data_IF_555862734046
#
_entry.id   IF_555862734046
#
_cell.length_a   1.000
_cell.length_b   1.000
_cell.length_c   1.000
_cell.angle_alpha   90.00
_cell.angle_beta   90.00
_cell.angle_gamma   90.00
#
_symmetry.space_group_name_H-M   'P 1'
#
loop_
_entity.id
_entity.type
_entity.pdbx_description
1 polymer ?
#
# COMPACT_ATOMS: atom_id res chain seq x y z
N UNK A 1 -18.74 -4.16 3.84
CA UNK A 1 -16.55 -3.84 3.50
C UNK A 1 -16.42 -3.99 4.91
N UNK A 2 -15.94 -5.18 5.27
CA UNK A 2 -14.62 -5.34 6.73
C UNK A 2 -14.21 -3.85 6.92
N UNK A 3 -14.26 -4.08 8.27
CA UNK A 3 -13.23 -2.55 8.83
C UNK A 3 -11.96 -2.69 8.17
N UNK A 4 -10.92 -2.71 7.34
CA UNK A 4 -9.69 -2.90 7.83
C UNK A 4 -9.13 -2.34 8.99
N UNK A 5 -8.70 -2.65 9.47
CA UNK A 5 -8.09 -2.44 11.06
C UNK A 5 -7.10 -1.33 10.79
N UNK A 6 -7.35 -0.20 11.01
CA UNK A 6 -6.73 1.51 10.71
C UNK A 6 -5.45 0.85 11.53
N UNK A 7 -5.16 0.13 12.83
CA UNK A 7 -3.73 -0.21 13.43
C UNK A 7 -2.75 -0.77 12.72
N UNK A 8 -3.45 -2.05 11.94
CA UNK A 8 -2.54 -2.68 11.39
C UNK A 8 -2.28 -1.86 10.00
N UNK A 9 -2.78 -1.72 9.45
CA UNK A 9 -2.27 -0.63 7.91
C UNK A 9 -1.35 0.51 8.68
N UNK A 10 -1.41 1.02 9.41
CA UNK A 10 -0.56 2.31 9.77
C UNK A 10 0.57 1.25 9.92
N UNK A 11 0.77 0.43 11.02
CA UNK A 11 2.09 -0.40 11.73
C UNK A 11 2.63 -1.08 9.75
N UNK A 12 1.55 -1.34 8.95
CA UNK A 12 2.44 -2.33 7.79
C UNK A 12 2.91 -0.90 6.83
N UNK A 13 2.74 -0.16 7.11
CA UNK A 13 2.85 1.69 6.01
C UNK A 13 4.30 2.09 6.71
N UNK A 14 4.55 2.12 8.39
CA UNK A 14 5.58 2.45 9.05
C UNK A 14 6.64 1.16 9.37
N UNK A 15 6.22 -0.07 8.97
CA UNK A 15 7.22 -0.73 8.48
C UNK A 15 8.11 -0.44 7.18
N UNK A 16 8.19 -0.31 6.20
CA UNK A 16 8.21 -0.16 5.04
C UNK A 16 9.12 0.85 4.86
N UNK A 17 10.75 0.26 4.60
CA UNK A 17 11.72 1.03 4.89
C UNK A 17 12.00 2.08 3.37
N UNK A 18 12.74 2.83 3.00
CA UNK A 18 13.04 3.71 2.26
C UNK A 18 13.92 2.60 1.15
N UNK A 19 13.33 2.71 0.02
CA UNK A 19 13.93 1.46 -1.12
C UNK A 19 15.35 1.79 -1.52
N UNK A 20 16.28 1.01 -1.58
CA UNK A 20 17.59 0.88 -1.75
C UNK A 20 17.80 -0.43 -3.09
N UNK A 21 19.39 -0.38 -2.98
CA UNK A 21 19.33 -1.54 -4.18
C UNK A 21 19.74 -3.08 -3.23
N UNK A 22 19.75 -2.95 -2.43
CA UNK A 22 19.99 -3.71 -1.16
C UNK A 22 18.95 -4.50 -0.92
N UNK A 23 17.53 -3.45 -0.47
CA UNK A 23 16.26 -4.22 0.12
C UNK A 23 15.95 -3.92 -0.63
N UNK A 24 15.61 -4.02 -2.02
CA UNK A 24 14.54 -4.28 -2.97
C UNK A 24 13.64 -5.91 -2.43
N UNK A 25 14.25 -6.86 -2.06
CA UNK A 25 13.32 -8.01 -1.89
C UNK A 25 12.39 -7.52 -0.62
N UNK A 26 12.99 -6.85 0.00
CA UNK A 26 12.46 -6.93 1.33
C UNK A 26 11.51 -5.94 1.44
N UNK A 27 11.68 -4.54 0.42
CA UNK A 27 11.00 -3.65 0.37
C UNK A 27 9.50 -4.26 -0.35
N UNK A 28 9.92 -5.01 -1.37
CA UNK A 28 8.37 -5.19 -2.64
C UNK A 28 7.81 -6.40 -1.28
N UNK A 29 8.43 -7.04 -0.54
CA UNK A 29 7.20 -7.88 0.05
C UNK A 29 6.85 -7.02 1.41
N UNK A 30 7.30 -6.27 1.67
CA UNK A 30 6.33 -4.89 2.44
C UNK A 30 5.26 -4.37 1.99
N UNK A 31 5.38 -4.02 0.48
CA UNK A 31 4.54 -2.90 -0.39
C UNK A 31 3.42 -4.30 -0.84
N UNK A 32 4.00 -5.34 -0.81
CA UNK A 32 3.02 -6.36 -1.47
C UNK A 32 2.17 -6.90 -0.30
N UNK A 33 2.34 -7.13 0.95
CA UNK A 33 1.64 -6.68 1.97
C UNK A 33 0.28 -5.55 2.25
N UNK A 34 0.89 -5.21 2.35
CA UNK A 34 0.42 -3.37 2.26
C UNK A 34 -0.20 -3.31 1.43
N UNK A 35 -0.57 -3.83 0.41
CA UNK A 35 -1.51 -4.18 -0.58
C UNK A 35 -2.48 -5.16 -0.49
N UNK A 36 -1.93 -6.23 0.22
CA UNK A 36 -2.70 -7.05 0.50
C UNK A 36 -4.00 -6.60 2.07
N UNK A 37 -3.58 -6.24 2.47
CA UNK A 37 -4.38 -5.62 3.69
C UNK A 37 -5.69 -4.76 3.48
N UNK A 38 -5.28 -4.12 1.93
CA UNK A 38 -6.22 -2.99 1.36
C UNK A 38 -6.87 -3.75 0.33
N UNK A 39 -6.73 -4.89 0.08
CA UNK A 39 -7.26 -5.36 -1.25
C UNK A 39 -7.39 -4.79 -2.33
N UNK A 40 -5.97 -4.29 -2.68
CA UNK A 40 -5.46 -3.29 -3.51
C UNK A 40 -4.69 -4.51 -4.79
N UNK A 41 -3.86 -5.39 -4.27
CA UNK A 41 -2.92 -6.32 -4.91
C UNK A 41 -3.38 -6.81 -6.10
N UNK A 42 -4.45 -7.43 -6.33
CA UNK A 42 -4.86 -7.73 -7.41
C UNK A 42 -5.27 -6.72 -8.55
N UNK A 43 -6.03 -5.63 -8.20
CA UNK A 43 -6.37 -4.89 -8.86
C UNK A 43 -5.52 -4.04 -9.35
N UNK A 44 -3.97 -3.60 -9.16
CA UNK A 44 -3.17 -2.98 -9.14
C UNK A 44 -2.06 -4.02 -10.12
N UNK A 45 -2.08 -5.36 -9.97
CA UNK A 45 -0.66 -6.10 -10.49
C UNK A 45 -1.57 -6.95 -11.79
N UNK A 46 -2.72 -7.20 -11.59
CA UNK A 46 -3.25 -7.66 -12.66
C UNK A 46 -3.54 -6.86 -14.06
N UNK A 47 -2.99 -7.63 -15.67
CA UNK A 47 -3.21 -7.26 -16.53
C UNK A 47 -4.95 -6.56 -16.77
N UNK A 48 -5.99 -6.82 -16.24
CA UNK A 48 -7.10 -6.41 -16.79
C UNK A 48 -7.69 -5.41 -15.06
N UNK A 49 -6.78 -5.56 -13.65
CA UNK A 49 -7.45 -5.14 -12.93
C UNK A 49 -7.65 -3.34 -13.36
N UNK A 50 -8.90 -2.98 -12.25
CA UNK A 50 -9.31 -2.06 -12.33
C UNK A 50 -10.02 -1.73 -10.70
N UNK A 51 -9.57 -0.46 -10.19
CA UNK A 51 -10.04 -0.46 -9.04
C UNK A 51 -11.24 0.40 -8.97
N UNK A 52 -11.60 -0.61 -8.08
CA UNK A 52 -13.13 0.66 -7.54
C UNK A 52 -13.48 1.87 -6.93
N UNK A 53 -14.29 2.28 -6.88
CA UNK A 53 -14.14 4.03 -6.56
C UNK A 53 -13.79 3.82 -5.01
N UNK A 54 -14.05 3.28 -4.03
CA UNK A 54 -13.66 2.83 -2.37
C UNK A 54 -11.80 2.53 -2.56
N UNK A 55 -11.38 1.66 -2.96
CA UNK A 55 -10.04 1.48 -3.92
C UNK A 55 -9.17 2.78 -4.51
N UNK A 56 -9.75 3.12 -5.46
CA UNK A 56 -9.29 4.52 -5.47
C UNK A 56 -9.10 5.84 -4.10
N UNK A 57 -10.11 5.83 -4.04
CA UNK A 57 -10.02 6.46 -2.71
C UNK A 57 -9.06 6.30 -1.45
N UNK A 58 -9.08 5.04 -1.22
CA UNK A 58 -8.02 4.18 -0.34
C UNK A 58 -6.52 4.63 -1.07
N UNK A 59 -6.47 4.47 -2.06
CA UNK A 59 -5.03 3.83 -2.73
C UNK A 59 -4.65 5.74 -2.99
N UNK A 60 -5.16 6.79 -3.03
CA UNK A 60 -5.00 8.33 -3.14
C UNK A 60 -4.47 8.65 -1.56
N UNK A 61 -5.75 8.09 -0.53
CA UNK A 61 -4.79 8.44 0.98
C UNK A 61 -4.08 8.31 1.27
N UNK A 62 -3.47 6.71 0.68
CA UNK A 62 -2.24 6.52 1.31
C UNK A 62 -0.88 6.77 0.25
N UNK A 63 -0.95 7.32 -0.40
CA UNK A 63 0.09 7.67 -1.52
C UNK A 63 0.25 9.46 -0.95
N UNK A 64 -0.76 10.01 -0.78
CA UNK A 64 -0.60 11.70 -0.23
C UNK A 64 0.06 11.40 1.25
N UNK A 65 -0.05 10.55 2.32
CA UNK A 65 0.42 9.99 3.40
C UNK A 65 1.73 9.48 3.26
N UNK A 66 2.29 9.34 2.43
CA UNK A 66 3.38 9.08 2.00
C UNK A 66 4.26 9.91 1.20
N UNK A 67 3.86 10.77 0.62
CA UNK A 67 4.24 12.00 -0.58
C UNK A 67 4.46 13.45 0.65
N UNK A 68 4.10 13.48 1.51
CA UNK A 68 3.77 14.38 2.65
C UNK A 68 4.99 14.69 3.73
N UNK A 69 6.01 14.13 3.36
CA UNK A 69 6.98 14.06 4.57
C UNK A 69 8.22 14.47 4.17
N UNK A 70 8.40 15.68 3.05
CA UNK A 70 10.09 15.87 2.54
C UNK A 70 9.54 17.42 2.17
N UNK A 71 8.67 18.30 2.63
CA UNK A 71 8.76 19.82 2.96
C UNK A 71 9.21 19.88 4.51
#
# INVERSE_FOLDING_TARGET
MEKINSTILKTALEAIPKLTADNYTLWKNLVDNMLDIQNLREALTSENGTLTDTQDVQLRTIITSKIDKNT
#
